data_IF_368966338355
#
_entry.id   IF_368966338355
#
_cell.length_a   1.000
_cell.length_b   1.000
_cell.length_c   1.000
_cell.angle_alpha   90.00
_cell.angle_beta   90.00
_cell.angle_gamma   90.00
#
_symmetry.space_group_name_H-M   'P 1'
#
loop_
_entity.id
_entity.type
_entity.pdbx_description
1 polymer ?
#
# COMPACT_ATOMS: atom_id res chain seq x y z
N UNK A 1 -33.49 29.41 -20.64
CA UNK A 1 -34.11 29.93 -19.76
C UNK A 1 -33.64 29.70 -18.50
N UNK A 2 -33.76 30.66 -17.82
CA UNK A 2 -32.84 30.99 -16.27
C UNK A 2 -32.77 30.33 -15.17
N UNK A 3 -31.86 29.69 -15.37
CA UNK A 3 -31.60 28.63 -13.92
C UNK A 3 -31.06 30.12 -12.76
N UNK A 4 -32.94 29.89 -12.31
CA UNK A 4 -32.66 31.50 -11.02
C UNK A 4 -31.36 30.79 -10.64
N UNK A 5 -30.68 31.90 -9.87
CA UNK A 5 -29.27 32.11 -9.00
C UNK A 5 -29.63 31.92 -7.70
N UNK A 6 -29.42 30.37 -7.13
CA UNK A 6 -29.72 30.63 -5.72
C UNK A 6 -28.64 30.48 -4.68
N UNK A 7 -27.53 30.88 -5.18
CA UNK A 7 -26.63 31.54 -5.07
C UNK A 7 -26.80 33.18 -3.75
N UNK A 8 -28.17 34.03 -4.17
CA UNK A 8 -28.64 34.90 -3.44
C UNK A 8 -29.65 34.65 -2.63
N UNK A 9 -29.87 33.59 -2.22
CA UNK A 9 -30.40 33.34 -1.13
C UNK A 9 -30.03 33.33 0.12
N UNK A 10 -29.58 33.82 1.10
CA UNK A 10 -29.48 34.39 2.27
C UNK A 10 -29.72 33.10 3.43
N UNK A 11 -30.73 32.71 3.00
CA UNK A 11 -31.86 31.60 3.92
C UNK A 11 -30.95 29.67 3.95
N UNK A 12 -30.82 29.31 5.52
CA UNK A 12 -30.52 28.38 5.17
C UNK A 12 -31.44 27.57 4.84
N UNK A 13 -31.22 26.24 3.75
CA UNK A 13 -31.93 25.68 3.57
C UNK A 13 -32.69 24.48 4.14
N UNK A 14 -34.08 24.86 3.84
CA UNK A 14 -35.20 24.23 4.91
C UNK A 14 -34.87 22.66 4.68
N UNK A 15 -35.16 21.70 5.92
CA UNK A 15 -35.25 20.25 6.10
C UNK A 15 -35.26 19.49 4.55
N UNK A 16 -36.66 20.19 4.02
CA UNK A 16 -36.96 19.11 3.12
C UNK A 16 -36.22 19.56 1.74
N UNK A 17 -35.61 20.55 1.17
CA UNK A 17 -34.50 20.58 0.40
C UNK A 17 -33.24 19.98 0.88
N UNK A 18 -32.87 20.05 2.52
CA UNK A 18 -31.50 19.46 2.62
C UNK A 18 -31.80 17.61 2.68
N UNK A 19 -32.91 16.56 2.81
CA UNK A 19 -33.52 15.76 2.42
C UNK A 19 -33.30 15.35 0.66
N UNK A 20 -34.13 15.95 0.24
CA UNK A 20 -34.00 16.09 -1.11
C UNK A 20 -32.59 15.74 -1.95
N UNK A 21 -31.48 17.06 -1.21
CA UNK A 21 -30.07 17.06 -1.83
C UNK A 21 -29.36 15.64 -1.20
N UNK A 22 -29.78 15.29 0.10
CA UNK A 22 -29.16 13.83 0.34
C UNK A 22 -29.98 12.68 -0.57
N UNK A 23 -30.88 12.76 -0.95
CA UNK A 23 -31.68 11.42 -1.86
C UNK A 23 -30.52 11.62 -3.39
N UNK A 24 -30.88 12.82 -3.54
CA UNK A 24 -30.20 12.90 -4.92
C UNK A 24 -28.37 12.49 -4.87
N UNK A 25 -28.02 12.12 -3.71
CA UNK A 25 -26.70 12.01 -3.43
C UNK A 25 -25.67 12.80 -3.24
N UNK A 26 -26.13 14.09 -3.09
CA UNK A 26 -24.94 15.09 -2.09
C UNK A 26 -25.06 15.02 -0.94
N UNK A 27 -24.11 14.11 -0.62
CA UNK A 27 -23.31 14.02 0.64
C UNK A 27 -22.08 14.74 0.82
N UNK A 28 -21.37 15.63 1.84
CA UNK A 28 -20.43 15.73 2.37
C UNK A 28 -19.53 14.42 2.38
N UNK A 29 -18.52 14.32 0.99
CA UNK A 29 -17.31 13.08 0.54
C UNK A 29 -16.03 13.94 1.73
N UNK A 30 -16.25 13.64 2.97
CA UNK A 30 -14.71 13.80 4.06
C UNK A 30 -13.54 13.24 3.02
N UNK A 31 -12.76 14.37 2.78
CA UNK A 31 -11.51 14.32 2.52
C UNK A 31 -10.63 13.79 3.76
N UNK A 32 -10.68 13.54 4.57
CA UNK A 32 -9.98 12.73 5.85
C UNK A 32 -10.54 11.49 5.67
N UNK A 33 -11.15 11.12 5.54
CA UNK A 33 -11.89 9.58 5.25
C UNK A 33 -10.76 9.48 4.02
N UNK A 34 -10.63 9.62 2.91
CA UNK A 34 -9.85 9.49 1.88
C UNK A 34 -8.46 9.07 2.87
N UNK A 35 -7.76 10.12 3.25
CA UNK A 35 -6.61 10.01 4.04
C UNK A 35 -6.24 8.95 4.99
N UNK A 36 -7.13 8.64 5.59
CA UNK A 36 -7.53 7.65 6.76
C UNK A 36 -7.26 6.16 6.04
N UNK A 37 -8.34 5.84 4.87
CA UNK A 37 -7.84 4.80 4.07
C UNK A 37 -6.75 4.40 3.73
N UNK A 38 -6.14 5.42 3.06
CA UNK A 38 -4.24 5.71 2.51
C UNK A 38 -3.76 4.75 3.84
N UNK A 39 -3.70 5.23 4.43
CA UNK A 39 -3.32 4.89 5.80
C UNK A 39 -3.03 3.81 6.45
N UNK A 40 -4.77 3.49 6.69
CA UNK A 40 -4.88 1.81 7.05
C UNK A 40 -4.96 0.45 6.23
N UNK A 41 -4.90 1.48 4.91
CA UNK A 41 -4.24 0.85 4.20
C UNK A 41 -2.88 0.11 4.30
N UNK A 42 -1.65 1.10 4.14
CA UNK A 42 0.00 1.08 4.47
C UNK A 42 0.22 0.53 5.58
N UNK A 43 -0.78 0.88 6.33
CA UNK A 43 -0.33 0.33 7.94
C UNK A 43 -1.07 -1.56 7.31
N UNK A 44 -1.59 -1.77 7.36
CA UNK A 44 -2.21 -3.31 6.60
C UNK A 44 -1.45 -3.73 6.02
N UNK A 45 -0.79 -3.27 5.12
CA UNK A 45 0.13 -3.91 3.68
C UNK A 45 1.01 -4.41 4.93
N UNK A 46 1.75 -3.73 5.80
CA UNK A 46 2.97 -3.95 6.70
C UNK A 46 2.77 -4.99 7.33
N UNK A 47 1.78 -4.78 8.36
CA UNK A 47 1.31 -6.07 9.18
C UNK A 47 1.63 -7.43 8.36
N UNK A 48 0.94 -7.27 7.07
CA UNK A 48 0.42 -8.74 6.85
C UNK A 48 1.94 -9.36 6.01
N UNK A 49 2.77 -8.18 5.24
CA UNK A 49 3.84 -8.71 4.14
C UNK A 49 5.16 -8.62 5.26
N UNK A 50 5.72 -7.91 5.93
CA UNK A 50 6.77 -7.20 6.74
C UNK A 50 7.37 -8.62 7.77
N UNK A 51 5.99 -9.39 8.11
CA UNK A 51 6.73 -10.65 9.03
C UNK A 51 7.20 -11.51 8.11
N UNK A 52 6.91 -11.55 6.93
CA UNK A 52 6.91 -12.96 6.01
C UNK A 52 8.40 -12.21 5.21
N UNK A 53 8.80 -11.32 5.25
CA UNK A 53 9.75 -10.35 4.62
C UNK A 53 10.79 -10.48 5.48
N UNK A 54 10.92 -10.22 6.92
CA UNK A 54 11.55 -10.05 7.75
C UNK A 54 12.36 -11.60 8.38
N UNK A 55 11.62 -12.67 8.00
CA UNK A 55 11.61 -14.29 7.97
C UNK A 55 12.62 -14.28 7.07
N UNK A 56 12.28 -14.36 5.89
CA UNK A 56 13.74 -14.90 4.86
C UNK A 56 14.31 -14.46 4.75
N UNK A 57 13.94 -12.58 4.66
CA UNK A 57 15.93 -12.05 4.93
C UNK A 57 16.68 -12.46 6.18
N UNK A 58 16.35 -13.20 6.99
CA UNK A 58 16.45 -13.59 8.50
C UNK A 58 17.15 -14.73 8.12
N UNK A 59 16.35 -15.44 6.74
CA UNK A 59 17.13 -16.92 6.75
C UNK A 59 18.53 -17.04 5.58
N UNK A 60 17.66 -15.96 5.34
CA UNK A 60 19.00 -15.38 4.10
C UNK A 60 20.18 -15.10 4.46
N UNK A 61 20.73 -14.09 5.58
CA UNK A 61 21.66 -13.70 6.61
C UNK A 61 22.05 -15.08 7.44
N UNK A 62 20.80 -15.85 8.11
CA UNK A 62 21.80 -16.95 8.77
C UNK A 62 22.39 -17.97 7.71
N UNK A 63 22.20 -17.99 6.61
CA UNK A 63 22.72 -18.86 5.25
C UNK A 63 24.60 -18.38 5.41
N UNK A 64 24.29 -17.04 4.88
CA UNK A 64 25.67 -16.13 4.97
C UNK A 64 26.70 -16.29 6.17
N UNK A 65 25.93 -16.49 7.20
CA UNK A 65 26.72 -16.34 8.43
C UNK A 65 26.98 -17.78 9.25
N UNK A 66 26.15 -18.70 8.96
CA UNK A 66 26.40 -20.58 9.36
C UNK A 66 27.04 -20.89 8.25
N UNK A 67 27.09 -20.68 7.02
CA UNK A 67 27.26 -21.58 6.23
C UNK A 67 28.49 -20.95 5.39
N UNK A 68 29.42 -19.72 6.12
CA UNK A 68 30.38 -19.04 5.45
C UNK A 68 31.50 -19.60 5.33
N UNK A 69 31.60 -21.38 6.12
CA UNK A 69 32.79 -22.18 5.93
C UNK A 69 33.13 -22.65 4.66
N UNK A 70 31.39 -22.96 4.00
CA UNK A 70 31.54 -23.89 3.30
C UNK A 70 30.98 -23.43 1.97
N UNK A 71 30.80 -22.11 1.19
CA UNK A 71 30.66 -20.93 0.33
C UNK A 71 32.19 -20.93 -0.46
N UNK A 72 32.35 -21.78 -1.73
CA UNK A 72 33.52 -21.68 -2.44
C UNK A 72 33.55 -20.27 -2.76
N UNK A 73 34.61 -19.85 -2.94
CA UNK A 73 34.93 -18.17 -3.56
C UNK A 73 35.55 -18.50 -4.44
N UNK A 74 35.45 -19.22 -5.43
CA UNK A 74 35.19 -19.64 -7.06
C UNK A 74 34.47 -18.79 -7.39
N UNK A 75 34.85 -17.94 -8.84
CA UNK A 75 34.46 -17.09 -9.44
C UNK A 75 32.74 -17.54 -10.11
N UNK A 76 32.95 -19.07 -10.10
CA UNK A 76 31.71 -19.55 -11.03
C UNK A 76 30.05 -20.16 -9.66
N UNK A 77 30.59 -20.09 -8.43
CA UNK A 77 29.80 -20.25 -7.17
C UNK A 77 29.45 -18.85 -7.40
N UNK A 78 30.33 -17.98 -6.97
CA UNK A 78 30.26 -16.23 -6.37
C UNK A 78 28.99 -15.97 -7.82
N UNK A 79 29.27 -16.31 -8.79
CA UNK A 79 27.96 -15.38 -10.02
C UNK A 79 26.81 -15.94 -9.43
N UNK A 80 26.38 -18.03 -9.10
CA UNK A 80 25.45 -18.44 -8.78
C UNK A 80 24.87 -17.84 -7.78
N UNK A 81 25.42 -17.68 -6.45
CA UNK A 81 25.25 -16.91 -5.28
C UNK A 81 24.59 -15.80 -5.81
N UNK A 82 25.37 -14.89 -6.08
CA UNK A 82 24.60 -13.52 -6.47
C UNK A 82 23.49 -13.61 -7.36
N UNK A 83 23.31 -14.49 -8.12
CA UNK A 83 21.80 -14.45 -8.94
C UNK A 83 21.00 -15.08 -7.98
N UNK A 84 21.82 -16.08 -7.54
CA UNK A 84 20.26 -17.00 -6.67
C UNK A 84 19.67 -15.95 -5.48
N UNK A 85 20.57 -14.90 -4.99
CA UNK A 85 19.97 -13.96 -3.82
C UNK A 85 19.24 -12.72 -4.41
N UNK A 86 20.04 -12.56 -5.70
CA UNK A 86 19.13 -11.28 -6.54
C UNK A 86 17.54 -11.71 -6.59
N UNK A 87 17.41 -13.21 -7.44
CA UNK A 87 16.21 -13.92 -7.18
C UNK A 87 15.25 -13.47 -5.88
N UNK A 88 15.44 -14.58 -4.60
CA UNK A 88 15.12 -14.62 -3.85
C UNK A 88 14.91 -12.87 -3.24
N UNK A 89 15.54 -12.15 -3.25
CA UNK A 89 15.22 -10.55 -3.43
C UNK A 89 13.65 -10.23 -3.62
N UNK A 90 14.14 -10.52 -5.21
CA UNK A 90 12.81 -10.08 -6.12
C UNK A 90 11.82 -10.79 -5.75
N UNK A 91 11.57 -12.02 -5.41
CA UNK A 91 10.34 -12.73 -4.94
C UNK A 91 10.04 -12.43 -3.50
N UNK A 92 10.91 -11.89 -2.72
CA UNK A 92 10.39 -11.02 -1.38
C UNK A 92 9.97 -10.07 -1.36
N UNK A 93 10.33 -9.61 -2.31
CA UNK A 93 9.41 -8.12 -2.64
C UNK A 93 8.65 -8.05 -3.83
N UNK A 94 8.28 -8.75 -4.23
CA UNK A 94 7.14 -9.07 -5.55
C UNK A 94 5.86 -8.96 -5.19
N UNK A 95 5.40 -9.67 -3.77
CA UNK A 95 4.32 -9.07 -3.16
C UNK A 95 3.83 -8.02 -2.72
N UNK A 96 4.78 -6.62 -2.52
CA UNK A 96 4.52 -5.36 -1.88
C UNK A 96 4.47 -4.66 -3.58
N UNK A 97 5.51 -5.21 -4.49
CA UNK A 97 5.29 -4.34 -5.73
C UNK A 97 3.89 -4.37 -6.16
N UNK A 98 3.45 -5.69 -6.51
CA UNK A 98 2.42 -6.23 -6.88
C UNK A 98 1.17 -5.59 -6.41
N UNK A 99 0.88 -4.88 -5.03
CA UNK A 99 0.56 -4.54 -4.35
C UNK A 99 0.27 -2.32 -4.70
N UNK A 100 1.01 -2.22 -5.38
CA UNK A 100 0.91 -0.80 -6.32
C UNK A 100 1.02 -0.79 -7.35
N UNK A 101 1.13 -1.92 -8.03
CA UNK A 101 0.98 -2.20 -9.46
C UNK A 101 -0.42 -1.98 -9.99
#
# INVERSE_FOLDING_TARGET
>A
MAEEDDSQKTEEPTGRKLAKARDEGQVAQSQEIKSLMVLVGGVGMLMFLAPAMARDITLIGRRFIGASYSIPMDFEHLRLVFSKVAMEIGVILAPAMAMFA
#
